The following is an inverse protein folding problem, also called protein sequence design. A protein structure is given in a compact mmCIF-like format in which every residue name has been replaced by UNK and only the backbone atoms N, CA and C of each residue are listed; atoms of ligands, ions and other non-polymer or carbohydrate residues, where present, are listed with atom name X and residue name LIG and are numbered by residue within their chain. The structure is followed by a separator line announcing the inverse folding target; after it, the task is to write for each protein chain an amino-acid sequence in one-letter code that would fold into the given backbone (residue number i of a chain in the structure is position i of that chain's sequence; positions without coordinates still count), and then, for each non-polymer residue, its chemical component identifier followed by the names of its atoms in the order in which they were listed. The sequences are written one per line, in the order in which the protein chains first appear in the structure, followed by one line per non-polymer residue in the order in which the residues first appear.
data_IF_429502429298
#
_entry.id   IF_429502429298
#
_cell.length_a   1.000
_cell.length_b   1.000
_cell.length_c   1.000
_cell.angle_alpha   90.00
_cell.angle_beta   90.00
_cell.angle_gamma   90.00
#
_symmetry.space_group_name_H-M   'P 1'
#
loop_
_entity.id
_entity.type
_entity.pdbx_description
1 polymer ?
#
# COMPACT_ATOMS: atom_id res chain seq x y z
N UNK A 1 -16.44 28.97 -12.69
CA UNK A 1 -16.36 28.49 -11.44
C UNK A 1 -14.57 27.85 -11.92
N UNK A 2 -13.74 28.15 -10.86
CA UNK A 2 -11.98 27.76 -11.09
C UNK A 2 -12.04 26.02 -11.05
N UNK A 3 -12.10 25.57 -12.13
CA UNK A 3 -11.55 23.96 -12.45
C UNK A 3 -9.86 24.04 -11.36
N UNK A 4 -10.28 23.51 -10.20
CA UNK A 4 -8.94 23.96 -9.39
C UNK A 4 -8.48 22.58 -9.96
N UNK A 5 -7.51 22.28 -10.80
CA UNK A 5 -6.72 21.65 -11.52
C UNK A 5 -5.35 21.23 -10.26
N UNK A 6 -5.12 20.08 -10.71
CA UNK A 6 -3.76 19.65 -10.53
C UNK A 6 -2.28 19.76 -11.21
N UNK A 7 -1.70 19.94 -10.22
CA UNK A 7 -0.55 20.74 -10.58
C UNK A 7 0.45 19.82 -10.81
N UNK A 8 2.13 20.20 -11.34
CA UNK A 8 2.83 19.04 -11.49
C UNK A 8 2.97 18.65 -10.07
N UNK A 9 3.45 19.23 -8.67
CA UNK A 9 3.29 18.39 -7.51
C UNK A 9 2.73 17.46 -7.39
N UNK A 10 1.53 17.52 -7.50
CA UNK A 10 0.26 17.10 -7.06
C UNK A 10 0.45 15.52 -7.60
N UNK A 11 0.66 15.77 -9.07
CA UNK A 11 1.04 14.63 -9.61
C UNK A 11 2.64 13.31 -9.03
N UNK A 12 3.46 14.17 -8.94
CA UNK A 12 4.74 14.02 -8.47
C UNK A 12 4.52 13.18 -7.64
N UNK A 13 3.80 13.66 -6.36
CA UNK A 13 3.50 13.38 -4.66
C UNK A 13 2.96 12.18 -4.98
N UNK A 14 1.68 11.89 -5.77
CA UNK A 14 1.07 10.54 -6.53
C UNK A 14 2.00 9.54 -6.52
N UNK A 15 2.94 9.48 -7.84
CA UNK A 15 3.60 8.82 -8.53
C UNK A 15 4.57 8.14 -7.43
N UNK A 16 5.43 9.30 -6.41
CA UNK A 16 6.15 8.75 -5.35
C UNK A 16 5.77 7.64 -4.54
N UNK A 17 4.40 8.08 -4.41
CA UNK A 17 3.89 7.02 -3.13
C UNK A 17 3.62 5.17 -4.14
N UNK A 18 2.86 5.39 -4.95
CA UNK A 18 2.53 4.59 -5.50
C UNK A 18 3.89 3.09 -5.77
N UNK A 19 4.76 4.26 -6.40
CA UNK A 19 5.90 4.18 -6.78
C UNK A 19 7.01 3.10 -5.67
N UNK A 20 7.16 3.77 -4.36
CA UNK A 20 7.07 3.40 -3.25
C UNK A 20 6.35 2.03 -2.37
N UNK A 21 5.17 1.90 -3.11
CA UNK A 21 4.22 0.53 -3.13
C UNK A 21 5.08 -0.35 -4.01
N UNK A 22 5.75 0.10 -5.22
CA UNK A 22 5.86 -1.37 -6.27
C UNK A 22 4.58 -1.36 -7.05
N UNK A 23 3.66 -0.04 -7.32
CA UNK A 23 2.52 0.13 -8.44
C UNK A 23 3.29 0.65 -9.46
N UNK A 24 3.44 -0.11 -10.65
CA UNK A 24 3.83 1.03 -11.88
C UNK A 24 2.60 1.77 -12.10
N UNK A 25 3.70 3.27 -12.72
CA UNK A 25 2.64 3.99 -12.76
C UNK A 25 1.96 4.10 -14.45
N UNK A 26 1.77 3.10 -14.88
CA UNK A 26 1.05 2.36 -15.60
C UNK A 26 -0.52 2.33 -15.64
N UNK A 27 -0.36 1.45 -14.18
CA UNK A 27 -1.49 1.00 -13.56
C UNK A 27 -2.11 2.44 -12.30
N UNK A 28 -1.53 3.18 -12.70
CA UNK A 28 -1.97 4.75 -11.70
C UNK A 28 -2.81 5.63 -12.99
N UNK A 29 -3.93 6.14 -12.44
CA UNK A 29 -5.05 6.59 -13.24
C UNK A 29 -4.95 8.32 -12.54
N UNK A 30 -4.23 9.23 -12.67
CA UNK A 30 -4.85 10.27 -11.93
C UNK A 30 -5.63 11.79 -12.62
N UNK A 31 -6.93 11.72 -12.20
CA UNK A 31 -8.12 13.01 -12.58
C UNK A 31 -7.00 14.40 -12.49
N UNK A 32 -6.83 14.87 -13.61
CA UNK A 32 -6.25 16.69 -13.79
C UNK A 32 -7.54 17.04 -12.96
N UNK A 33 -8.29 16.72 -12.39
CA UNK A 33 -9.28 18.08 -11.89
C UNK A 33 -9.88 17.40 -10.52
N UNK A 34 -9.78 18.41 -9.15
CA UNK A 34 -9.82 18.21 -8.08
C UNK A 34 -11.57 18.13 -7.39
N UNK A 35 -11.79 17.26 -7.06
CA UNK A 35 -12.97 16.99 -6.42
C UNK A 35 -13.61 17.06 -5.18
N UNK A 36 -14.67 17.42 -4.50
CA UNK A 36 -14.56 17.47 -3.23
C UNK A 36 -16.20 16.56 -2.48
N UNK A 37 -15.83 15.51 -1.79
CA UNK A 37 -14.47 15.27 -1.46
C UNK A 37 -14.12 13.95 -2.86
N UNK A 38 -12.39 14.19 -2.26
CA UNK A 38 -11.07 13.29 -3.53
C UNK A 38 -11.68 11.77 -2.95
N UNK A 39 -11.24 11.13 -4.14
CA UNK A 39 -11.49 9.80 -3.94
C UNK A 39 -10.37 8.76 -4.29
N UNK A 40 -10.64 7.88 -3.93
CA UNK A 40 -9.45 6.94 -4.25
C UNK A 40 -10.01 5.16 -4.50
N UNK A 41 -10.08 4.59 -5.40
CA UNK A 41 -10.26 3.30 -6.10
C UNK A 41 -9.62 2.31 -6.42
N UNK A 42 -9.77 1.45 -6.32
CA UNK A 42 -8.89 0.24 -7.03
C UNK A 42 -9.83 -0.10 -8.10
N UNK A 43 -9.69 -0.52 -9.23
CA UNK A 43 -10.37 -1.29 -10.17
C UNK A 43 -10.04 -2.74 -9.94
N UNK A 44 -11.11 -3.20 -10.70
CA UNK A 44 -10.97 -4.97 -10.92
C UNK A 44 -9.64 -4.88 -12.65
N UNK A 45 -8.99 -5.44 -12.42
CA UNK A 45 -7.69 -5.29 -13.30
C UNK A 45 -6.25 -5.05 -12.44
N UNK A 46 -6.07 -4.77 -10.90
CA UNK A 46 -4.98 -4.15 -10.49
C UNK A 46 -4.39 -2.18 -10.23
N UNK A 47 -5.75 -1.50 -11.80
CA UNK A 47 -5.34 -0.08 -11.66
C UNK A 47 -5.69 0.47 -10.39
N UNK A 48 -5.20 1.83 -10.42
CA UNK A 48 -5.52 2.83 -8.95
C UNK A 48 -6.15 3.78 -9.35
N UNK A 49 -7.50 3.88 -9.15
CA UNK A 49 -8.23 5.51 -9.72
C UNK A 49 -7.89 6.57 -8.44
N UNK A 50 -7.37 7.74 -9.14
CA UNK A 50 -7.18 8.59 -7.67
C UNK A 50 -7.54 10.14 -8.61
N UNK A 51 -8.44 10.68 -7.80
CA UNK A 51 -9.24 12.19 -7.65
C UNK A 51 -8.35 12.72 -6.46
N UNK A 52 -7.68 13.96 -6.83
CA UNK A 52 -7.39 14.61 -5.70
C UNK A 52 -8.70 15.66 -5.15
N UNK A 53 -8.76 15.54 -3.63
CA UNK A 53 -9.60 16.47 -2.84
C UNK A 53 -9.44 18.00 -3.03
N UNK A 54 -10.43 18.94 -3.12
CA UNK A 54 -10.50 20.60 -3.39
C UNK A 54 -9.96 21.08 -2.01
N UNK A 55 -10.61 20.57 -0.58
CA UNK A 55 -10.71 20.93 0.83
C UNK A 55 -9.07 20.57 1.35
N UNK A 56 -8.29 19.32 0.75
CA UNK A 56 -7.02 19.31 1.06
C UNK A 56 -5.94 19.44 0.28
N UNK A 57 -4.55 19.51 0.80
CA UNK A 57 -3.36 19.55 -0.07
C UNK A 57 -3.09 18.13 -0.69
N UNK A 58 -2.27 17.95 -1.85
CA UNK A 58 -1.78 16.31 -1.95
C UNK A 58 -1.16 15.99 -1.36
N UNK A 59 -0.34 17.11 -0.32
CA UNK A 59 1.04 15.96 0.94
C UNK A 59 0.03 15.29 1.91
N UNK A 60 -1.15 15.55 2.45
CA UNK A 60 -1.96 15.14 3.37
C UNK A 60 -2.68 14.04 2.39
N UNK A 61 -3.14 14.30 1.59
CA UNK A 61 -4.01 13.16 0.26
C UNK A 61 -3.25 12.04 0.76
N UNK A 62 -1.71 12.18 -0.10
CA UNK A 62 -0.70 11.08 -0.22
C UNK A 62 -0.46 9.89 1.00
N UNK A 63 -0.43 10.68 2.24
CA UNK A 63 -0.23 9.94 3.23
C UNK A 63 -1.68 8.95 3.36
N UNK A 64 -3.17 9.63 3.36
CA UNK A 64 -3.91 8.23 3.13
C UNK A 64 -4.00 7.95 2.08
N UNK A 65 -3.53 8.13 0.92
CA UNK A 65 -3.33 7.62 -0.62
C UNK A 65 -2.80 6.47 -0.29
N UNK A 66 -1.62 6.17 0.35
CA UNK A 66 -0.88 5.10 0.64
C UNK A 66 -1.80 4.41 2.02
N UNK A 67 -2.24 4.56 2.61
CA UNK A 67 -2.33 3.18 3.75
C UNK A 67 -3.89 3.08 3.03
N UNK A 68 -4.69 3.50 2.27
CA UNK A 68 -5.79 3.18 1.48
C UNK A 68 -5.28 2.21 0.51
N UNK A 69 -4.11 2.27 -0.20
CA UNK A 69 -3.52 1.41 -0.66
C UNK A 69 -2.98 0.38 -0.35
N UNK A 70 -2.52 0.17 1.03
CA UNK A 70 -1.62 -0.82 2.00
C UNK A 70 -2.95 -1.47 2.64
N UNK A 71 -4.20 -1.01 2.83
CA UNK A 71 -5.40 -2.04 3.25
C UNK A 71 -5.85 -2.26 2.25
N UNK A 72 -5.89 -1.71 0.88
CA UNK A 72 -6.47 -2.82 -0.21
C UNK A 72 -5.07 -3.72 -0.03
N UNK A 73 -4.10 -3.74 0.11
CA UNK A 73 -3.28 -4.96 -0.33
C UNK A 73 -2.02 -4.89 -0.70
N UNK A 74 -1.79 -3.44 -1.60
CA UNK A 74 -0.79 -3.25 -1.80
C UNK A 74 0.32 -2.31 -0.97
N UNK A 75 1.27 -3.79 -0.69
CA UNK A 75 2.82 -3.60 0.04
C UNK A 75 3.67 -3.75 -1.04
N UNK A 76 4.65 -2.64 0.01
CA UNK A 76 5.96 -2.91 -0.65
C UNK A 76 6.69 -4.16 -0.35
N UNK A 77 7.25 -4.06 -2.12
CA UNK A 77 8.12 -5.27 -2.31
C UNK A 77 9.31 -5.84 -1.15
N UNK A 78 9.95 -4.95 -0.22
CA UNK A 78 10.53 -5.26 1.00
C UNK A 78 10.09 -6.48 1.81
N UNK A 79 8.66 -6.35 2.27
CA UNK A 79 8.00 -6.68 3.25
C UNK A 79 7.89 -8.42 3.25
N UNK A 80 8.62 -8.96 1.92
CA UNK A 80 8.93 -10.30 2.07
C UNK A 80 9.80 -10.58 3.00
N UNK A 81 10.50 -10.53 3.93
CA UNK A 81 11.36 -10.97 4.47
C UNK A 81 10.82 -10.47 6.13
N UNK A 82 9.32 -10.30 6.45
CA UNK A 82 8.59 -11.17 7.36
C UNK A 82 8.93 -12.62 7.62
N UNK A 83 10.23 -12.76 7.83
CA UNK A 83 10.53 -14.83 8.27
C UNK A 83 9.03 -15.11 8.83
N UNK A 84 8.20 -16.06 8.62
CA UNK A 84 7.04 -16.55 9.22
C UNK A 84 8.22 -16.98 10.32
N UNK A 85 8.25 -17.33 11.31
CA UNK A 85 8.71 -17.55 12.96
C UNK A 85 7.89 -17.98 13.02
N UNK A 86 7.33 -19.01 12.96
CA UNK A 86 6.61 -20.25 13.57
C UNK A 86 6.37 -21.15 12.66
N UNK A 87 7.48 -22.36 13.57
CA UNK A 87 7.06 -23.84 13.62
C UNK A 87 7.88 -24.74 14.45
N UNK A 88 7.43 -24.05 15.74
CA UNK A 88 8.04 -24.68 16.93
C UNK A 88 8.11 -26.49 16.72
N UNK A 89 9.46 -26.86 16.65
CA UNK A 89 9.58 -27.99 16.58
C UNK A 89 9.95 -28.96 17.96
N UNK A 90 8.98 -28.38 18.69
CA UNK A 90 8.57 -29.38 19.45
C UNK A 90 9.03 -31.28 19.75
N UNK A 91 10.56 -31.06 20.38
CA UNK A 91 11.12 -32.71 20.18
C UNK A 91 10.80 -33.09 21.76
N UNK A 92 9.41 -33.63 22.03
CA UNK A 92 9.65 -34.17 23.16
C UNK A 92 10.43 -35.59 23.10
N UNK A 93 11.87 -35.23 23.58
CA UNK A 93 12.62 -36.18 24.23
C UNK A 93 11.82 -36.80 24.91
N UNK A 94 12.13 -38.32 24.13
CA UNK A 94 11.20 -39.59 25.07
C UNK A 94 12.21 -40.11 25.74
N UNK A 95 12.43 -39.98 27.69
CA UNK A 95 13.57 -40.41 28.63
C UNK A 95 13.43 -42.15 28.35
N UNK A 96 14.26 -42.51 27.49
CA UNK A 96 14.30 -43.95 27.22
C UNK A 96 15.26 -44.51 28.48
N UNK A 97 14.44 -45.90 29.38
CA UNK A 97 14.67 -46.14 30.33
C UNK A 97 16.00 -47.14 30.08
N UNK A 98 17.35 -47.16 30.30
CA UNK A 98 18.29 -47.69 30.38
C UNK A 98 18.03 -48.54 32.14
N UNK A 99 17.84 -49.48 32.71
CA UNK A 99 17.75 -50.73 33.36
C UNK A 99 19.27 -51.21 32.89
N UNK A 100 20.20 -51.84 34.36
CA UNK A 100 20.71 -52.87 34.52
C UNK A 100 21.90 -53.26 33.52
N UNK A 101 22.97 -53.27 34.05
CA UNK A 101 23.68 -54.19 34.07
C UNK A 101 25.12 -54.15 34.90
#
# INVERSE_FOLDING_TARGET
MAEELIGMEDMEAIFEVTDSLGIHRESVRVELTKEDPGSIQRVADGMVEITLPVNESAEVFCRKLRIDLEAMGFEAPDSMLNYDDDEDDDDPRPPSPQRLR
#
